data_IF_865119998517
#
_entry.id   IF_865119998517
#
_cell.length_a   1.000
_cell.length_b   1.000
_cell.length_c   1.000
_cell.angle_alpha   90.00
_cell.angle_beta   90.00
_cell.angle_gamma   90.00
#
_symmetry.space_group_name_H-M   'P 1'
#
loop_
_entity.id
_entity.type
_entity.pdbx_description
1 polymer ?
2 non-polymer ?
3 water ?
#
# COMPACT_ATOMS: atom_id res chain seq x y z
N UNK A 3 -8.20 1.85 15.97
CA UNK A 3 -9.36 1.72 15.04
C UNK A 3 -8.94 2.12 13.62
N UNK A 4 -9.48 1.42 12.62
CA UNK A 4 -9.17 1.69 11.22
C UNK A 4 -9.50 3.15 10.81
N UNK A 5 -10.50 3.74 11.46
CA UNK A 5 -10.89 5.12 11.16
C UNK A 5 -9.71 6.04 11.39
N UNK A 6 -8.86 5.67 12.34
CA UNK A 6 -7.68 6.47 12.69
C UNK A 6 -6.65 6.57 11.56
N UNK A 7 -6.87 5.83 10.48
CA UNK A 7 -5.98 5.85 9.33
C UNK A 7 -6.54 6.77 8.26
N UNK A 8 -7.78 7.23 8.46
CA UNK A 8 -8.44 8.10 7.49
C UNK A 8 -7.78 9.45 7.32
N UNK A 9 -7.79 9.92 6.07
CA UNK A 9 -7.21 11.20 5.74
C UNK A 9 -6.29 11.10 4.55
N UNK A 10 -5.80 12.25 4.08
CA UNK A 10 -4.87 12.31 2.96
C UNK A 10 -3.47 12.38 3.55
N UNK A 11 -2.62 11.45 3.16
CA UNK A 11 -1.26 11.40 3.68
C UNK A 11 -0.26 11.65 2.57
N UNK A 12 0.85 12.32 2.90
CA UNK A 12 1.91 12.58 1.93
C UNK A 12 3.18 11.84 2.34
N UNK A 13 3.90 11.31 1.36
CA UNK A 13 5.13 10.59 1.63
C UNK A 13 6.26 11.52 2.06
N UNK A 14 6.83 11.26 3.22
CA UNK A 14 7.95 12.08 3.70
C UNK A 14 9.24 11.29 3.62
N UNK A 15 9.14 9.97 3.66
CA UNK A 15 10.33 9.14 3.58
C UNK A 15 10.03 7.73 3.08
N UNK A 16 10.99 7.17 2.35
CA UNK A 16 10.87 5.83 1.80
C UNK A 16 12.18 5.08 2.06
N UNK A 17 12.08 3.77 2.23
CA UNK A 17 13.25 2.95 2.50
C UNK A 17 12.98 1.50 2.10
N UNK A 18 13.86 0.95 1.26
CA UNK A 18 13.74 -0.42 0.83
C UNK A 18 12.77 -0.63 -0.30
N UNK A 19 12.03 0.41 -0.65
CA UNK A 19 11.06 0.32 -1.73
C UNK A 19 11.67 -0.20 -3.05
N UNK A 20 12.84 0.29 -3.42
CA UNK A 20 13.47 -0.17 -4.65
C UNK A 20 13.81 -1.66 -4.62
N UNK A 21 14.21 -2.17 -3.46
CA UNK A 21 14.56 -3.59 -3.31
C UNK A 21 13.33 -4.47 -3.47
N UNK A 22 12.23 -3.99 -2.92
CA UNK A 22 10.95 -4.67 -2.97
C UNK A 22 10.49 -4.79 -4.42
N UNK A 23 10.38 -3.66 -5.11
CA UNK A 23 9.99 -3.67 -6.51
C UNK A 23 10.85 -4.68 -7.28
N UNK A 24 12.16 -4.69 -7.00
CA UNK A 24 13.07 -5.63 -7.65
C UNK A 24 12.63 -7.04 -7.33
N UNK A 25 12.34 -7.26 -6.05
CA UNK A 25 11.90 -8.57 -5.58
C UNK A 25 10.65 -9.02 -6.34
N UNK A 26 9.75 -8.07 -6.66
CA UNK A 26 8.53 -8.41 -7.40
C UNK A 26 8.85 -8.73 -8.86
N UNK A 27 9.88 -8.10 -9.40
CA UNK A 27 10.27 -8.32 -10.79
C UNK A 27 9.93 -7.15 -11.71
N UNK A 28 9.55 -6.03 -11.11
CA UNK A 28 9.18 -4.82 -11.84
C UNK A 28 10.38 -4.26 -12.57
N UNK A 29 10.20 -3.86 -13.82
CA UNK A 29 11.30 -3.30 -14.61
C UNK A 29 11.62 -1.85 -14.29
N UNK A 30 12.72 -1.32 -14.84
CA UNK A 30 13.14 0.07 -14.57
C UNK A 30 12.14 1.18 -14.81
N UNK A 31 11.42 1.12 -15.91
CA UNK A 31 10.43 2.14 -16.21
C UNK A 31 9.57 2.41 -14.97
N UNK A 32 8.91 1.36 -14.47
CA UNK A 32 8.06 1.49 -13.29
C UNK A 32 8.89 1.65 -12.02
N UNK A 33 10.03 0.96 -11.94
CA UNK A 33 10.87 1.09 -10.76
C UNK A 33 11.32 2.54 -10.56
N UNK A 34 11.62 3.25 -11.66
CA UNK A 34 12.07 4.64 -11.59
C UNK A 34 10.93 5.56 -11.19
N UNK A 35 9.76 5.31 -11.78
CA UNK A 35 8.55 6.09 -11.48
C UNK A 35 8.24 5.98 -9.99
N UNK A 36 8.16 4.74 -9.50
CA UNK A 36 7.88 4.51 -8.09
C UNK A 36 8.94 5.14 -7.21
N UNK A 37 10.20 4.88 -7.55
CA UNK A 37 11.32 5.42 -6.80
C UNK A 37 11.37 6.95 -6.78
N UNK A 38 10.71 7.60 -7.74
CA UNK A 38 10.73 9.06 -7.77
C UNK A 38 9.38 9.75 -7.62
N UNK A 39 8.29 9.00 -7.58
CA UNK A 39 7.00 9.65 -7.39
C UNK A 39 6.84 9.85 -5.88
N UNK A 40 6.31 11.00 -5.47
CA UNK A 40 6.05 11.28 -4.06
C UNK A 40 4.53 11.38 -3.99
N UNK A 41 3.84 10.23 -4.04
CA UNK A 41 2.38 10.20 -4.01
C UNK A 41 1.70 10.56 -2.71
N UNK A 42 0.40 10.80 -2.84
CA UNK A 42 -0.49 11.11 -1.75
C UNK A 42 -1.30 9.84 -1.60
N UNK A 43 -1.62 9.48 -0.36
CA UNK A 43 -2.39 8.29 -0.12
C UNK A 43 -3.65 8.66 0.64
N UNK A 44 -4.80 8.60 -0.02
CA UNK A 44 -6.06 8.93 0.62
C UNK A 44 -6.70 7.63 1.06
N UNK A 45 -7.00 7.52 2.36
CA UNK A 45 -7.64 6.34 2.93
C UNK A 45 -8.98 6.77 3.53
N UNK A 46 -10.09 6.14 3.13
CA UNK A 46 -11.40 6.48 3.69
C UNK A 46 -12.13 5.18 3.99
N UNK A 47 -12.93 5.15 5.05
CA UNK A 47 -13.65 3.93 5.38
C UNK A 47 -15.14 4.20 5.52
N UNK A 48 -15.94 3.18 5.23
CA UNK A 48 -17.37 3.29 5.36
C UNK A 48 -17.86 1.95 5.90
N UNK A 49 -17.94 1.89 7.23
CA UNK A 49 -18.37 0.69 7.91
C UNK A 49 -17.27 -0.34 7.87
N UNK A 50 -17.37 -1.24 6.89
CA UNK A 50 -16.39 -2.30 6.69
C UNK A 50 -15.78 -2.11 5.31
N UNK A 51 -16.43 -1.28 4.50
CA UNK A 51 -15.95 -0.98 3.16
C UNK A 51 -14.76 -0.04 3.35
N UNK A 52 -13.75 -0.18 2.52
CA UNK A 52 -12.57 0.65 2.63
C UNK A 52 -11.96 0.95 1.26
N UNK A 53 -11.59 2.21 1.04
CA UNK A 53 -10.96 2.63 -0.21
C UNK A 53 -9.58 3.22 0.06
N UNK A 54 -8.63 2.88 -0.81
CA UNK A 54 -7.28 3.41 -0.72
C UNK A 54 -6.96 3.96 -2.10
N UNK A 55 -6.77 5.26 -2.17
CA UNK A 55 -6.48 5.91 -3.43
C UNK A 55 -5.09 6.54 -3.43
N UNK A 56 -4.31 6.25 -4.46
CA UNK A 56 -2.97 6.78 -4.59
C UNK A 56 -2.95 7.84 -5.69
N UNK A 57 -2.38 9.00 -5.40
CA UNK A 57 -2.31 10.09 -6.37
C UNK A 57 -0.94 10.70 -6.52
N UNK A 58 -0.49 10.84 -7.76
CA UNK A 58 0.79 11.46 -8.09
C UNK A 58 0.71 11.79 -9.57
N UNK A 59 1.61 12.65 -10.07
CA UNK A 59 1.59 12.98 -11.50
C UNK A 59 2.06 11.74 -12.25
N UNK A 60 3.07 11.06 -11.70
CA UNK A 60 3.59 9.85 -12.32
C UNK A 60 2.66 8.63 -12.24
N UNK A 61 1.67 8.66 -11.34
CA UNK A 61 0.69 7.57 -11.20
C UNK A 61 -0.49 7.82 -10.25
N UNK A 62 -1.65 7.28 -10.64
CA UNK A 62 -2.90 7.35 -9.86
C UNK A 62 -3.64 5.99 -9.89
N UNK A 63 -3.72 5.35 -8.74
CA UNK A 63 -4.35 4.04 -8.59
C UNK A 63 -5.41 4.12 -7.50
N UNK A 64 -6.31 3.14 -7.44
CA UNK A 64 -7.37 3.13 -6.43
C UNK A 64 -8.12 1.80 -6.38
N UNK A 65 -8.46 1.33 -5.19
CA UNK A 65 -9.21 0.07 -5.05
C UNK A 65 -10.08 0.12 -3.80
N UNK A 66 -11.14 -0.69 -3.77
CA UNK A 66 -12.03 -0.74 -2.62
C UNK A 66 -12.11 -2.17 -2.17
N UNK A 67 -12.36 -2.38 -0.89
CA UNK A 67 -12.47 -3.73 -0.34
C UNK A 67 -13.27 -3.73 0.95
N UNK A 68 -13.86 -4.88 1.26
CA UNK A 68 -14.61 -5.03 2.51
C UNK A 68 -13.68 -5.83 3.40
N UNK A 69 -13.51 -5.43 4.64
CA UNK A 69 -12.62 -6.20 5.50
C UNK A 69 -13.07 -7.67 5.55
N UNK A 70 -12.09 -8.57 5.53
CA UNK A 70 -12.36 -10.00 5.57
C UNK A 70 -12.76 -10.64 4.24
N UNK A 71 -13.01 -9.85 3.20
CA UNK A 71 -13.41 -10.43 1.92
C UNK A 71 -12.31 -10.35 0.86
N UNK A 72 -12.08 -11.46 0.17
CA UNK A 72 -11.07 -11.54 -0.88
C UNK A 72 -11.59 -10.87 -2.15
N UNK A 73 -10.69 -10.23 -2.90
CA UNK A 73 -11.07 -9.54 -4.13
C UNK A 73 -9.92 -9.46 -5.12
N UNK A 74 -10.24 -9.21 -6.40
CA UNK A 74 -9.22 -9.11 -7.44
C UNK A 74 -8.65 -7.70 -7.48
N UNK A 75 -7.36 -7.57 -7.18
CA UNK A 75 -6.74 -6.26 -7.19
C UNK A 75 -5.82 -6.06 -8.38
N UNK A 76 -5.97 -4.94 -9.07
CA UNK A 76 -5.08 -4.65 -10.19
C UNK A 76 -4.05 -3.68 -9.63
N UNK A 77 -2.90 -4.22 -9.26
CA UNK A 77 -1.83 -3.44 -8.69
C UNK A 77 -1.25 -2.42 -9.67
N UNK A 78 -0.67 -1.35 -9.13
CA UNK A 78 -0.07 -0.31 -9.95
C UNK A 78 0.91 -0.84 -10.98
N UNK A 79 1.58 -1.96 -10.70
CA UNK A 79 2.53 -2.52 -11.66
C UNK A 79 1.90 -3.52 -12.66
N UNK A 80 0.57 -3.72 -12.57
CA UNK A 80 -0.14 -4.59 -13.50
C UNK A 80 -0.45 -6.03 -13.09
N UNK A 81 -0.27 -6.36 -11.82
CA UNK A 81 -0.55 -7.71 -11.36
C UNK A 81 -1.99 -7.80 -10.97
N UNK A 82 -2.60 -8.94 -11.25
CA UNK A 82 -3.97 -9.17 -10.83
C UNK A 82 -3.67 -10.08 -9.64
N UNK A 83 -4.22 -9.73 -8.48
CA UNK A 83 -3.97 -10.51 -7.29
C UNK A 83 -5.24 -10.77 -6.50
N UNK A 84 -5.16 -11.77 -5.63
CA UNK A 84 -6.23 -12.15 -4.74
C UNK A 84 -5.84 -11.51 -3.43
N UNK A 85 -6.35 -10.30 -3.23
CA UNK A 85 -6.07 -9.51 -2.05
C UNK A 85 -7.16 -9.60 -0.99
N UNK A 86 -6.76 -9.49 0.27
CA UNK A 86 -7.69 -9.47 1.40
C UNK A 86 -7.13 -8.37 2.28
N UNK A 87 -8.00 -7.53 2.81
CA UNK A 87 -7.59 -6.46 3.69
C UNK A 87 -8.31 -6.79 4.97
N UNK A 88 -7.58 -6.75 6.07
CA UNK A 88 -8.18 -7.06 7.36
C UNK A 88 -7.47 -6.26 8.44
N UNK A 89 -8.25 -5.54 9.24
CA UNK A 89 -7.67 -4.75 10.31
C UNK A 89 -7.50 -5.65 11.53
N UNK A 90 -6.26 -6.04 11.78
CA UNK A 90 -5.94 -6.91 12.89
C UNK A 90 -4.70 -6.39 13.64
N UNK A 91 -4.64 -6.71 14.93
CA UNK A 91 -3.54 -6.32 15.82
C UNK A 91 -3.17 -4.83 15.80
N UNK A 92 -4.14 -3.98 15.44
CA UNK A 92 -3.90 -2.55 15.40
C UNK A 92 -3.34 -2.00 14.10
N UNK A 93 -3.39 -2.79 13.03
CA UNK A 93 -2.87 -2.33 11.75
C UNK A 93 -3.73 -2.83 10.62
N UNK A 94 -3.66 -2.17 9.47
CA UNK A 94 -4.40 -2.62 8.29
C UNK A 94 -3.45 -3.55 7.54
N UNK A 95 -3.88 -4.77 7.29
CA UNK A 95 -3.04 -5.73 6.59
C UNK A 95 -3.60 -6.04 5.21
N UNK A 96 -2.82 -5.78 4.17
CA UNK A 96 -3.23 -6.04 2.79
C UNK A 96 -2.45 -7.25 2.24
N UNK A 97 -3.01 -8.45 2.38
CA UNK A 97 -2.35 -9.66 1.91
C UNK A 97 -2.70 -9.95 0.45
N UNK A 98 -1.67 -10.09 -0.38
CA UNK A 98 -1.85 -10.37 -1.81
C UNK A 98 -1.36 -11.78 -2.15
N UNK A 99 -1.93 -12.35 -3.21
CA UNK A 99 -1.57 -13.69 -3.67
C UNK A 99 -1.73 -13.74 -5.18
N UNK A 100 -0.69 -14.23 -5.86
CA UNK A 100 -0.71 -14.37 -7.32
C UNK A 100 0.40 -15.31 -7.73
N UNK A 101 0.16 -16.13 -8.76
CA UNK A 101 1.16 -17.07 -9.31
C UNK A 101 2.03 -17.81 -8.30
N UNK A 102 1.43 -18.23 -7.20
CA UNK A 102 2.17 -18.96 -6.18
C UNK A 102 2.97 -18.09 -5.23
N UNK A 103 3.06 -16.81 -5.54
CA UNK A 103 3.78 -15.84 -4.73
C UNK A 103 2.82 -15.12 -3.79
N UNK A 104 3.37 -14.54 -2.73
CA UNK A 104 2.60 -13.80 -1.74
C UNK A 104 3.36 -12.54 -1.39
N UNK A 105 2.65 -11.59 -0.79
CA UNK A 105 3.22 -10.34 -0.36
C UNK A 105 2.19 -9.67 0.51
N UNK A 106 2.65 -8.86 1.44
CA UNK A 106 1.72 -8.16 2.31
C UNK A 106 2.24 -6.77 2.64
N UNK A 107 1.33 -5.80 2.59
CA UNK A 107 1.64 -4.43 2.89
C UNK A 107 0.88 -4.15 4.18
N UNK A 108 1.56 -3.60 5.17
CA UNK A 108 0.95 -3.30 6.45
C UNK A 108 1.03 -1.80 6.73
N UNK A 109 -0.12 -1.21 7.04
CA UNK A 109 -0.19 0.22 7.30
C UNK A 109 -0.65 0.45 8.73
N UNK A 110 0.12 1.19 9.50
CA UNK A 110 -0.27 1.46 10.87
C UNK A 110 0.05 2.89 11.26
N UNK A 111 -0.71 3.39 12.22
CA UNK A 111 -0.56 4.74 12.72
C UNK A 111 0.51 4.70 13.81
N UNK A 112 1.47 5.62 13.77
CA UNK A 112 2.53 5.67 14.78
C UNK A 112 3.10 7.07 14.93
N UNK A 113 3.01 7.60 16.14
CA UNK A 113 3.54 8.93 16.43
C UNK A 113 2.99 10.03 15.52
N UNK A 114 1.74 9.86 15.09
CA UNK A 114 1.13 10.87 14.25
C UNK A 114 1.22 10.63 12.76
N UNK A 115 2.12 9.76 12.33
CA UNK A 115 2.24 9.48 10.91
C UNK A 115 1.87 8.05 10.55
N UNK A 116 1.51 7.88 9.29
CA UNK A 116 1.14 6.58 8.73
C UNK A 116 2.42 5.89 8.32
N UNK A 117 2.66 4.70 8.87
CA UNK A 117 3.85 3.92 8.55
C UNK A 117 3.43 2.68 7.77
N UNK A 118 3.84 2.65 6.50
CA UNK A 118 3.54 1.55 5.58
C UNK A 118 4.75 0.66 5.41
N UNK A 119 4.61 -0.64 5.63
CA UNK A 119 5.72 -1.57 5.48
C UNK A 119 5.31 -2.67 4.53
N UNK A 120 6.14 -2.95 3.53
CA UNK A 120 5.81 -4.02 2.61
C UNK A 120 6.83 -5.13 2.73
N UNK A 121 6.38 -6.37 2.56
CA UNK A 121 7.27 -7.50 2.68
C UNK A 121 6.94 -8.59 1.66
N UNK A 122 7.99 -9.21 1.16
CA UNK A 122 7.89 -10.33 0.24
C UNK A 122 9.22 -11.03 0.34
N UNK A 123 9.15 -12.30 0.74
CA UNK A 123 10.31 -13.15 0.86
C UNK A 123 11.44 -12.51 1.65
N UNK A 124 11.10 -12.01 2.83
CA UNK A 124 12.06 -11.37 3.72
C UNK A 124 12.60 -10.03 3.29
N UNK A 125 12.36 -9.64 2.04
CA UNK A 125 12.79 -8.33 1.53
C UNK A 125 11.69 -7.34 1.90
N UNK A 126 12.02 -6.28 2.63
CA UNK A 126 11.02 -5.29 3.08
C UNK A 126 11.21 -3.83 2.64
N UNK A 127 10.27 -2.97 3.04
CA UNK A 127 10.28 -1.53 2.73
C UNK A 127 9.58 -0.78 3.87
N UNK A 128 9.89 0.50 4.04
CA UNK A 128 9.24 1.31 5.07
C UNK A 128 9.07 2.74 4.58
N UNK A 129 7.82 3.11 4.35
CA UNK A 129 7.44 4.43 3.86
C UNK A 129 6.70 5.12 5.00
N UNK A 130 7.04 6.39 5.25
CA UNK A 130 6.40 7.18 6.30
C UNK A 130 5.57 8.26 5.62
N UNK A 131 4.34 8.46 6.09
CA UNK A 131 3.43 9.44 5.51
C UNK A 131 2.88 10.39 6.58
N UNK A 132 2.91 11.69 6.30
CA UNK A 132 2.36 12.68 7.23
C UNK A 132 1.03 13.21 6.67
N UNK A 133 0.06 13.40 7.57
CA UNK A 133 -1.27 13.88 7.21
C UNK A 133 -1.24 15.27 6.58
N UNK A 134 -2.05 15.45 5.53
CA UNK A 134 -2.13 16.71 4.82
C UNK A 134 -3.27 17.57 5.38
N UNK A 135 -2.87 18.74 5.89
CA UNK A 135 -3.73 19.73 6.51
C UNK A 135 -4.32 19.23 7.82
X LIG B 1 2.45 2.21 -0.36
X LIG B 1 1.27 2.33 -0.69
X LIG B 1 3.14 3.22 -0.42
X LIG B 1 2.98 0.98 -0.05
X LIG B 1 3.43 0.32 -1.18
X LIG B 1 2.46 -0.55 -1.62
X LIG B 1 2.60 -0.59 -3.00
X LIG B 1 2.85 -1.89 -3.39
X LIG B 1 2.67 -1.97 -4.75
X LIG B 1 3.81 -1.50 -5.37
X LIG B 1 3.72 -1.96 -6.66
X LIG B 1 4.82 -1.50 -7.34
X LIG B 1 4.38 -0.42 -8.07
X LIG B 1 5.44 0.04 -8.83
X LIG B 1 5.04 1.15 -9.57
X LIG B 1 5.12 2.28 -8.77
X LIG B 1 3.84 2.66 -8.38
X LIG B 1 3.95 3.69 -7.48
#
# INVERSE_FOLDING_TARGET
MATVQQLEGRWRLVDSKGFDEYMKELGVGIALRKMGAMAKPDCIITCDGKNLTIKTESTLKTTQFSCTLGEKFEETTADGRKTQTVCNFTDGALVQHQEWDGKESTITRKLKDGKLVVECVMNNVTCTRIYEKVE
PLM C1 O1 O2 C2 C3 C4 C5 C6 C7 C8 C9 CA CB CC CD CE CF CG
#
